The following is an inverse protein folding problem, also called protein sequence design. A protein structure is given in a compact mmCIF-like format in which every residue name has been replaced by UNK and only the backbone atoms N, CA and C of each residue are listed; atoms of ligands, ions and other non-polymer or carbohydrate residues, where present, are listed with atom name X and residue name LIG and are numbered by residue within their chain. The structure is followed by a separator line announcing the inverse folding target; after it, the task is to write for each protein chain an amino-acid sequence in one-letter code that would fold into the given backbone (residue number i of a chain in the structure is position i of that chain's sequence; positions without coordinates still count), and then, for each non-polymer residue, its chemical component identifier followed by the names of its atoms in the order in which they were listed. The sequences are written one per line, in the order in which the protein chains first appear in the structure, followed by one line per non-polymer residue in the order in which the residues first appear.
data_IF_901105212233
#
_entry.id   IF_901105212233
#
_cell.length_a   1.000
_cell.length_b   1.000
_cell.length_c   1.000
_cell.angle_alpha   90.00
_cell.angle_beta   90.00
_cell.angle_gamma   90.00
#
_symmetry.space_group_name_H-M   'P 1'
#
loop_
_entity.id
_entity.type
_entity.pdbx_description
1 polymer ?
#
# COMPACT_ATOMS: atom_id res chain seq x y z
N UNK A 1 5.67 -30.59 -1.87
CA UNK A 1 6.19 -30.20 -3.09
C UNK A 1 5.45 -30.47 -4.03
N UNK A 2 4.62 -29.26 -4.61
CA UNK A 2 3.87 -29.44 -5.72
C UNK A 2 4.55 -28.63 -7.04
N UNK A 3 5.26 -29.69 -7.72
CA UNK A 3 5.81 -29.14 -9.15
C UNK A 3 4.48 -29.29 -10.48
N UNK A 4 4.60 -27.79 -10.48
CA UNK A 4 3.83 -27.47 -12.09
C UNK A 4 4.24 -27.49 -13.03
N UNK A 5 4.56 -28.44 -13.87
CA UNK A 5 5.15 -28.20 -15.37
C UNK A 5 4.16 -27.48 -16.41
N UNK A 6 4.94 -26.38 -17.25
CA UNK A 6 4.07 -25.60 -18.05
C UNK A 6 5.12 -26.42 -18.90
N UNK A 7 5.03 -27.43 -19.33
CA UNK A 7 5.89 -27.79 -21.06
C UNK A 7 4.66 -26.88 -22.16
N UNK A 8 6.22 -25.97 -22.51
CA UNK A 8 5.55 -26.10 -24.00
C UNK A 8 6.45 -26.86 -24.57
N UNK A 9 5.87 -28.04 -24.88
CA UNK A 9 6.32 -29.45 -25.85
C UNK A 9 6.31 -27.94 -27.40
N UNK A 10 7.97 -27.83 -27.76
CA UNK A 10 8.13 -28.00 -29.24
C UNK A 10 9.63 -28.29 -29.76
N UNK A 11 9.42 -29.97 -29.96
CA UNK A 11 10.32 -30.04 -30.46
C UNK A 11 11.25 -29.43 -31.72
N UNK A 12 12.50 -29.29 -30.76
CA UNK A 12 14.16 -29.27 -31.68
C UNK A 12 14.97 -28.13 -30.95
N UNK A 13 16.25 -28.85 -30.36
CA UNK A 13 17.41 -27.90 -30.54
C UNK A 13 17.72 -27.54 -28.52
N UNK A 14 18.33 -28.11 -27.74
CA UNK A 14 19.09 -27.12 -26.82
C UNK A 14 18.35 -26.31 -25.79
N UNK A 15 17.24 -26.80 -25.74
CA UNK A 15 16.55 -25.86 -24.75
C UNK A 15 16.47 -26.58 -23.49
N UNK A 16 16.92 -25.94 -22.13
CA UNK A 16 16.93 -26.40 -20.82
C UNK A 16 15.57 -26.86 -20.44
N UNK A 17 15.25 -27.71 -19.94
CA UNK A 17 14.03 -28.03 -19.37
C UNK A 17 13.68 -26.82 -18.57
N UNK A 18 12.72 -26.15 -19.01
CA UNK A 18 11.77 -24.77 -18.66
C UNK A 18 10.66 -25.26 -17.67
N UNK A 19 11.48 -25.19 -16.25
CA UNK A 19 10.33 -25.51 -14.87
C UNK A 19 10.48 -24.44 -14.09
N UNK A 20 9.30 -24.06 -14.45
CA UNK A 20 8.39 -23.19 -12.68
C UNK A 20 8.03 -24.54 -11.68
N UNK A 21 8.77 -23.63 -9.80
CA UNK A 21 8.62 -25.06 -9.00
C UNK A 21 8.21 -23.93 -8.21
N UNK A 22 7.10 -24.73 -7.50
CA UNK A 22 6.50 -24.34 -6.10
C UNK A 22 7.03 -24.86 -4.84
N UNK A 23 7.17 -24.32 -3.54
CA UNK A 23 6.93 -24.73 -2.24
C UNK A 23 6.13 -24.53 -1.60
N UNK A 24 5.67 -25.29 -0.25
CA UNK A 24 4.06 -24.67 0.38
C UNK A 24 4.45 -25.78 1.37
N UNK A 25 4.28 -24.75 2.51
CA UNK A 25 4.11 -25.37 3.98
C UNK A 25 3.09 -26.49 4.31
N UNK A 26 2.96 -26.39 5.59
CA UNK A 26 1.76 -27.64 5.65
C UNK A 26 0.47 -26.95 5.42
N UNK A 27 0.39 -25.68 5.84
CA UNK A 27 -1.03 -25.23 5.86
C UNK A 27 -1.00 -24.37 4.07
N UNK A 28 -0.43 -24.92 3.37
CA UNK A 28 -0.31 -25.27 1.85
C UNK A 28 -0.74 -23.01 1.63
N UNK A 29 0.36 -22.39 2.33
CA UNK A 29 0.84 -21.25 1.97
C UNK A 29 2.50 -21.16 1.29
N UNK A 30 2.60 -20.61 0.41
CA UNK A 30 3.58 -21.03 -0.20
C UNK A 30 5.05 -20.28 -0.20
N UNK A 31 6.20 -20.92 -0.19
CA UNK A 31 7.40 -20.85 0.71
C UNK A 31 8.22 -20.70 -0.42
N UNK A 32 8.67 -21.11 -1.69
CA UNK A 32 9.11 -20.47 -2.77
C UNK A 32 8.32 -20.32 -4.40
N UNK A 33 9.06 -19.75 -4.93
CA UNK A 33 8.83 -19.91 -6.43
C UNK A 33 10.56 -19.90 -7.26
N UNK A 34 10.55 -20.76 -7.88
CA UNK A 34 11.64 -20.73 -8.68
C UNK A 34 11.11 -20.32 -10.22
N UNK A 35 11.43 -19.78 -11.07
CA UNK A 35 10.87 -19.46 -12.79
C UNK A 35 12.01 -20.49 -12.94
N UNK A 36 11.48 -20.07 -14.44
CA UNK A 36 11.95 -20.67 -15.92
C UNK A 36 13.83 -20.64 -15.75
N UNK A 37 14.25 -19.14 -15.18
CA UNK A 37 15.37 -18.78 -15.67
C UNK A 37 16.15 -19.11 -14.15
N UNK A 38 15.85 -19.42 -13.28
CA UNK A 38 16.50 -20.26 -11.94
C UNK A 38 16.49 -19.05 -11.05
N UNK A 39 15.93 -18.05 -11.46
CA UNK A 39 16.07 -16.76 -10.01
C UNK A 39 14.84 -17.71 -9.06
N UNK A 40 15.22 -17.38 -7.63
CA UNK A 40 14.53 -17.96 -6.97
C UNK A 40 13.79 -16.71 -6.04
N UNK A 41 12.17 -16.69 -6.17
CA UNK A 41 11.77 -15.92 -4.90
C UNK A 41 11.16 -16.89 -3.88
N UNK A 42 11.82 -16.77 -2.45
CA UNK A 42 11.35 -17.35 -1.14
C UNK A 42 10.67 -16.29 -0.30
N UNK A 43 9.58 -17.15 0.27
CA UNK A 43 8.63 -16.00 1.06
C UNK A 43 8.25 -16.49 3.11
N UNK A 44 8.62 -16.08 3.56
CA UNK A 44 8.10 -16.24 4.86
C UNK A 44 6.92 -15.89 5.07
N UNK A 45 6.24 -16.34 6.09
CA UNK A 45 5.08 -16.17 6.80
C UNK A 45 4.73 -16.17 8.09
N UNK A 46 4.08 -15.66 8.67
CA UNK A 46 3.90 -16.01 10.12
C UNK A 46 2.61 -17.23 10.40
N UNK A 47 1.99 -17.45 11.68
CA UNK A 47 1.25 -18.62 12.02
C UNK A 47 -0.32 -18.05 11.12
N UNK A 48 -0.21 -17.06 10.88
CA UNK A 48 -1.60 -16.66 10.14
C UNK A 48 -1.91 -16.63 8.53
N UNK A 49 -0.44 -16.71 7.90
CA UNK A 49 -0.17 -16.76 6.51
C UNK A 49 0.18 -15.34 6.14
N UNK A 50 0.54 -14.48 7.44
CA UNK A 50 0.72 -13.22 6.67
C UNK A 50 2.21 -13.34 5.81
N UNK A 51 2.65 -12.52 4.72
CA UNK A 51 3.84 -12.80 4.66
C UNK A 51 4.60 -11.40 5.68
N UNK A 52 5.62 -11.95 6.33
CA UNK A 52 6.92 -11.32 6.82
C UNK A 52 7.86 -10.83 6.62
N UNK A 53 8.73 -11.56 4.79
CA UNK A 53 9.48 -11.44 4.62
C UNK A 53 9.68 -12.11 2.97
N UNK A 54 10.01 -11.25 2.01
CA UNK A 54 10.34 -12.00 0.44
C UNK A 54 11.88 -11.75 0.38
N UNK A 55 12.25 -12.40 -0.65
CA UNK A 55 13.53 -12.73 -0.97
C UNK A 55 13.58 -13.20 -2.24
N UNK A 56 14.46 -11.94 -2.99
CA UNK A 56 14.57 -12.29 -4.51
C UNK A 56 16.09 -12.78 -4.38
N UNK A 57 15.99 -13.87 -5.20
CA UNK A 57 17.74 -14.45 -5.43
C UNK A 57 17.72 -14.33 -6.96
N UNK A 58 18.49 -13.65 -7.84
CA UNK A 58 18.56 -13.48 -9.25
C UNK A 58 20.16 -13.84 -9.46
N UNK A 59 19.78 -15.27 -10.28
CA UNK A 59 21.16 -15.95 -10.60
C UNK A 59 21.22 -15.21 -12.33
N UNK A 60 22.80 -14.53 -11.14
CA UNK A 60 23.47 -13.87 -13.03
C UNK A 60 25.24 -14.39 -12.68
N UNK A 61 25.43 -15.05 -14.47
CA UNK A 61 26.56 -15.28 -14.01
C UNK A 61 27.96 -14.01 -14.31
N UNK A 62 28.74 -14.05 -13.31
CA UNK A 62 29.48 -15.14 -12.70
C UNK A 62 28.71 -14.91 -10.70
N UNK A 63 27.82 -14.32 -10.50
CA UNK A 63 27.40 -13.69 -9.13
C UNK A 63 25.94 -13.57 -8.92
N UNK A 64 25.54 -14.34 -7.57
CA UNK A 64 23.91 -14.27 -7.40
C UNK A 64 23.42 -13.08 -6.65
N UNK A 65 22.58 -11.91 -7.36
CA UNK A 65 22.48 -11.04 -6.11
C UNK A 65 21.44 -11.29 -5.32
N UNK A 66 21.26 -10.85 -3.99
CA UNK A 66 19.70 -10.99 -3.38
C UNK A 66 19.23 -10.00 -3.28
N UNK A 67 18.08 -9.51 -3.12
CA UNK A 67 17.07 -8.35 -2.81
C UNK A 67 15.99 -9.02 -1.47
N UNK A 68 15.95 -7.67 -0.93
CA UNK A 68 14.82 -8.54 0.49
C UNK A 68 13.98 -7.30 0.99
N UNK A 69 12.15 -7.66 1.33
CA UNK A 69 11.70 -7.27 1.42
C UNK A 69 10.89 -7.52 3.14
N UNK A 70 10.33 -6.87 3.67
CA UNK A 70 10.05 -7.03 4.96
C UNK A 70 8.47 -6.24 5.42
N UNK A 71 8.21 -6.91 6.37
CA UNK A 71 6.84 -6.72 6.43
C UNK A 71 6.05 -7.24 8.49
N UNK A 72 5.68 -5.99 9.22
CA UNK A 72 5.27 -6.74 10.43
C UNK A 72 4.05 -6.91 10.35
N UNK A 73 2.87 -7.43 11.42
CA UNK A 73 1.61 -7.27 11.70
C UNK A 73 1.06 -6.86 12.86
N UNK A 74 0.23 -5.91 13.52
CA UNK A 74 -0.14 -6.00 14.58
C UNK A 74 -1.01 -6.93 15.09
N UNK A 75 -1.35 -6.86 16.51
CA UNK A 75 -2.31 -8.28 16.82
C UNK A 75 -3.81 -8.02 16.36
N UNK A 76 -4.20 -7.53 15.39
CA UNK A 76 -5.55 -7.22 14.33
C UNK A 76 -5.17 -8.18 13.32
N UNK A 77 -4.00 -7.93 13.03
CA UNK A 77 -3.62 -8.34 10.99
C UNK A 77 -3.40 -7.70 10.56
N UNK A 78 -2.88 -6.22 11.16
CA UNK A 78 -2.99 -4.97 10.39
C UNK A 78 -1.65 -4.78 10.32
N UNK A 79 -1.13 -4.21 8.89
CA UNK A 79 0.33 -4.05 8.66
C UNK A 79 0.55 -3.29 9.66
N UNK A 80 2.25 -3.37 10.42
CA UNK A 80 2.60 -2.51 11.14
C UNK A 80 3.96 -2.01 10.67
N UNK A 81 4.70 -2.63 9.95
CA UNK A 81 5.86 -2.11 9.25
C UNK A 81 5.86 -2.41 8.22
N UNK A 82 6.66 -1.87 7.04
CA UNK A 82 7.20 -2.75 6.28
C UNK A 82 8.75 -1.87 5.98
N UNK A 83 9.47 -3.40 5.17
CA UNK A 83 10.76 -2.69 4.98
C UNK A 83 10.95 -2.82 3.25
N UNK A 84 11.69 -1.74 2.35
CA UNK A 84 11.85 -1.79 1.08
C UNK A 84 13.10 -2.85 0.81
N UNK A 85 13.29 -3.11 -0.23
CA UNK A 85 14.96 -3.58 -0.82
C UNK A 85 16.21 -2.55 -0.65
N UNK A 86 16.31 -1.41 -0.53
CA UNK A 86 17.05 -0.66 0.45
C UNK A 86 17.07 -0.28 1.73
N UNK A 87 15.76 -1.00 2.34
CA UNK A 87 15.86 -1.41 3.66
C UNK A 87 15.11 -0.35 4.60
N UNK A 88 14.91 0.87 3.65
CA UNK A 88 13.99 2.09 4.37
C UNK A 88 12.38 1.48 4.90
N UNK A 89 12.07 2.16 5.77
CA UNK A 89 11.36 1.23 7.24
C UNK A 89 10.09 2.53 6.70
N UNK A 90 9.05 1.72 6.61
CA UNK A 90 7.24 2.40 6.87
C UNK A 90 6.78 1.70 7.62
N UNK A 91 6.22 3.17 8.89
CA UNK A 91 6.07 2.22 9.52
C UNK A 91 3.94 3.28 9.79
N UNK A 92 3.51 2.05 9.97
CA UNK A 92 1.83 2.47 9.88
C UNK A 92 0.86 2.25 11.14
N UNK A 93 0.25 2.93 11.66
CA UNK A 93 -0.08 4.11 13.06
C UNK A 93 -1.71 3.53 13.10
N UNK A 94 -2.53 2.91 14.15
CA UNK A 94 -3.66 3.20 13.47
C UNK A 94 -4.39 3.93 14.87
N UNK A 95 -5.16 4.23 14.89
CA UNK A 95 -6.08 4.71 16.05
C UNK A 95 -6.80 3.52 16.85
N UNK A 96 -6.43 3.57 18.19
CA UNK A 96 -6.70 2.48 19.38
C UNK A 96 -7.84 2.59 19.80
N UNK A 97 -8.66 3.85 19.96
CA UNK A 97 -9.71 3.94 20.73
C UNK A 97 -10.62 5.30 19.80
N UNK A 98 -11.95 5.14 20.50
CA UNK A 98 -12.95 5.66 20.17
C UNK A 98 -13.19 5.40 18.93
N UNK A 99 -14.19 5.95 17.85
CA UNK A 99 -14.44 5.87 16.93
C UNK A 99 -14.24 5.60 15.41
N UNK A 100 -12.87 5.76 15.72
CA UNK A 100 -12.02 5.78 14.55
C UNK A 100 -11.04 4.32 14.79
N UNK A 101 -11.19 3.51 16.12
CA UNK A 101 -10.47 2.55 16.36
C UNK A 101 -10.13 1.43 14.94
N UNK A 102 -9.18 1.36 15.12
CA UNK A 102 -8.53 0.24 13.83
C UNK A 102 -8.03 1.08 12.50
N UNK A 103 -8.67 2.57 12.03
CA UNK A 103 -8.48 3.47 10.97
C UNK A 103 -7.10 3.48 11.00
N UNK A 104 -6.15 3.63 9.71
CA UNK A 104 -5.06 4.36 9.79
C UNK A 104 -4.96 5.66 10.03
N UNK A 105 -4.16 6.19 11.05
CA UNK A 105 -4.47 7.60 11.81
C UNK A 105 -2.47 7.89 11.24
N UNK A 106 -1.43 7.05 11.02
CA UNK A 106 -0.14 7.94 10.68
C UNK A 106 0.67 7.08 9.67
N UNK A 107 1.33 7.16 8.79
CA UNK A 107 2.21 6.79 8.00
C UNK A 107 3.61 7.45 8.26
N UNK A 108 4.48 6.90 8.87
CA UNK A 108 6.25 7.30 8.78
C UNK A 108 6.55 6.65 8.35
N UNK A 109 7.83 7.31 7.56
CA UNK A 109 8.54 6.94 6.96
C UNK A 109 10.43 7.06 7.17
N UNK A 110 10.99 6.30 7.68
CA UNK A 110 12.18 6.39 8.38
C UNK A 110 13.28 5.78 7.08
N UNK A 111 13.18 7.09 6.04
CA UNK A 111 14.22 6.90 5.43
C UNK A 111 15.28 8.27 5.77
N UNK A 112 16.44 7.54 5.83
CA UNK A 112 17.25 8.54 6.21
C UNK A 112 17.34 9.92 7.67
N UNK A 113 16.20 9.18 8.75
CA UNK A 113 15.80 10.00 9.24
C UNK A 113 15.34 11.07 9.71
N UNK A 114 14.71 11.21 8.40
CA UNK A 114 13.62 12.41 7.67
C UNK A 114 12.47 12.79 8.68
N UNK A 115 11.88 11.80 9.44
CA UNK A 115 10.51 11.45 9.69
C UNK A 115 9.11 12.08 9.02
N UNK A 116 9.34 11.01 7.70
CA UNK A 116 8.68 11.73 6.86
C UNK A 116 7.24 11.50 7.12
N UNK A 117 6.37 11.86 7.53
CA UNK A 117 4.72 11.62 8.27
C UNK A 117 4.08 12.09 7.74
N UNK A 118 2.68 11.06 7.15
CA UNK A 118 1.36 11.62 6.56
C UNK A 118 0.28 11.24 7.85
N UNK A 119 -0.31 11.87 8.36
CA UNK A 119 -1.67 11.80 9.10
C UNK A 119 -2.55 12.08 8.28
N UNK A 120 -3.85 11.35 8.92
CA UNK A 120 -5.01 10.91 8.44
C UNK A 120 -6.33 10.96 9.66
N UNK A 121 -7.23 12.01 9.04
CA UNK A 121 -8.95 12.16 10.29
C UNK A 121 -9.60 11.66 9.31
N UNK A 122 -10.48 11.13 10.27
CA UNK A 122 -12.24 10.73 9.51
C UNK A 122 -13.23 11.29 10.18
N UNK A 123 -14.42 10.91 9.90
CA UNK A 123 -15.69 11.45 10.69
C UNK A 123 -15.86 10.20 11.12
N UNK A 124 -16.97 10.46 11.89
CA UNK A 124 -17.80 9.56 12.70
C UNK A 124 -18.24 8.04 11.67
N UNK A 125 -18.39 8.38 10.81
CA UNK A 125 -18.40 7.27 9.31
C UNK A 125 -17.44 6.34 8.55
N UNK A 126 -16.16 6.64 9.16
CA UNK A 126 -14.82 6.27 9.05
C UNK A 126 -14.90 6.86 7.61
N UNK A 127 -15.14 7.94 6.73
CA UNK A 127 -14.34 8.95 5.50
C UNK A 127 -13.46 9.84 6.25
N UNK A 128 -12.54 9.51 5.10
CA UNK A 128 -11.21 10.31 5.13
C UNK A 128 -11.49 12.18 5.18
N UNK A 129 -11.35 12.91 6.07
CA UNK A 129 -12.17 14.15 6.23
C UNK A 129 -10.41 15.29 6.50
N UNK A 130 -9.37 15.15 6.53
CA UNK A 130 -7.95 15.68 6.23
C UNK A 130 -6.90 14.37 6.56
N UNK A 131 -5.96 15.05 5.76
CA UNK A 131 -4.95 14.15 4.89
C UNK A 131 -4.22 15.82 5.41
N UNK A 132 -2.76 15.32 6.61
CA UNK A 132 -1.92 16.24 6.39
C UNK A 132 -0.69 15.66 5.81
N UNK A 133 -0.05 16.05 4.92
CA UNK A 133 1.44 15.78 4.38
C UNK A 133 3.12 16.25 5.39
N UNK A 134 3.60 16.11 5.26
CA UNK A 134 4.82 15.96 5.46
C UNK A 134 5.72 16.84 6.06
N UNK A 135 5.14 18.35 5.03
CA UNK A 135 5.60 19.19 5.13
C UNK A 135 4.25 20.20 6.33
N UNK A 136 3.49 19.37 6.71
CA UNK A 136 2.71 20.14 7.55
C UNK A 136 1.19 20.90 6.72
N UNK A 137 1.19 20.46 5.42
CA UNK A 137 -0.11 20.82 4.99
C UNK A 137 -1.04 20.19 4.82
N UNK A 138 -2.40 20.58 5.70
CA UNK A 138 -3.86 20.01 5.79
C UNK A 138 -4.41 20.41 4.87
N UNK A 139 -4.94 19.23 3.70
CA UNK A 139 -5.79 19.01 2.83
C UNK A 139 -7.11 18.54 3.38
N UNK A 140 -8.58 19.49 2.82
CA UNK A 140 -9.64 18.69 3.88
C UNK A 140 -10.84 18.52 2.85
N UNK A 141 -11.81 17.32 3.34
CA UNK A 141 -12.89 16.73 2.47
C UNK A 141 -14.27 16.76 3.45
N UNK A 142 -15.16 16.76 2.46
CA UNK A 142 -16.76 16.78 3.69
C UNK A 142 -17.35 15.83 2.75
N UNK A 143 -18.32 15.11 3.11
CA UNK A 143 -19.25 14.46 2.54
C UNK A 143 -20.54 14.25 3.12
N UNK A 144 -21.67 14.23 2.18
CA UNK A 144 -23.12 13.96 2.37
C UNK A 144 -23.35 12.94 3.11
N UNK A 145 -24.46 12.41 3.25
CA UNK A 145 -25.15 12.18 4.28
C UNK A 145 -25.30 10.41 3.56
N UNK A 146 -24.91 10.44 2.35
CA UNK A 146 -24.88 9.26 1.74
C UNK A 146 -23.17 9.29 1.12
N UNK A 147 -22.57 9.71 1.88
CA UNK A 147 -20.87 9.17 2.26
C UNK A 147 -20.11 9.55 0.59
N UNK A 148 -21.07 10.84 -0.71
CA UNK A 148 -20.46 11.38 -1.40
C UNK A 148 -19.76 12.45 -1.26
N UNK A 149 -18.15 12.66 -1.68
CA UNK A 149 -17.77 13.71 -1.38
C UNK A 149 -18.29 15.15 -2.11
N UNK A 150 -18.29 15.91 -1.40
CA UNK A 150 -19.04 17.40 -1.38
C UNK A 150 -18.38 18.45 -2.01
N UNK A 151 -17.10 18.54 -0.86
CA UNK A 151 -15.95 19.55 -0.67
C UNK A 151 -14.71 18.69 -0.91
N UNK A 152 -13.52 19.32 -1.49
CA UNK A 152 -12.15 19.37 -1.19
C UNK A 152 -11.62 20.53 -0.74
N UNK A 153 -10.92 20.67 -0.09
CA UNK A 153 -9.78 22.38 0.50
C UNK A 153 -8.49 21.92 0.48
N UNK A 154 -8.08 22.39 -0.79
CA UNK A 154 -6.22 22.35 -0.53
C UNK A 154 -5.64 23.51 0.37
N UNK A 155 -4.60 23.19 0.97
CA UNK A 155 -3.92 23.80 2.39
C UNK A 155 -3.35 24.77 1.54
N UNK A 156 -2.85 25.50 2.42
CA UNK A 156 -2.75 26.89 2.36
C UNK A 156 -1.12 26.25 1.91
N UNK A 157 -0.07 27.56 0.89
CA UNK A 157 -0.56 28.64 0.13
C UNK A 157 -1.60 28.64 -1.32
N UNK A 158 -1.32 27.22 -1.54
CA UNK A 158 -2.87 27.09 -2.40
C UNK A 158 -3.88 27.47 -2.99
N UNK A 159 -4.99 27.48 -1.09
CA UNK A 159 -5.65 28.00 -0.99
C UNK A 159 -7.00 28.01 -1.88
N UNK A 160 -7.32 26.67 -2.32
CA UNK A 160 -8.55 26.59 -3.21
C UNK A 160 -9.35 25.88 -2.71
N UNK A 161 -10.90 25.29 -2.95
CA UNK A 161 -11.41 24.17 -2.56
C UNK A 161 -12.35 23.97 -4.05
N UNK A 162 -12.41 22.95 -4.14
CA UNK A 162 -13.30 22.55 -5.11
C UNK A 162 -14.57 21.42 -4.62
N UNK A 163 -15.79 22.15 -5.48
CA UNK A 163 -17.15 21.42 -4.57
C UNK A 163 -17.86 20.47 -5.67
N UNK A 164 -18.34 19.74 -5.31
CA UNK A 164 -19.39 18.86 -5.90
C UNK A 164 -20.88 18.87 -5.37
N UNK A 165 -21.91 18.72 -6.60
CA UNK A 165 -23.44 18.51 -6.50
C UNK A 165 -23.79 17.28 -7.25
N UNK A 166 -24.72 16.70 -6.41
CA UNK A 166 -25.09 15.30 -7.30
C UNK A 166 -26.68 15.52 -6.99
N UNK A 167 -27.39 14.66 -8.04
CA UNK A 167 -28.96 14.57 -8.48
C UNK A 167 -28.54 13.23 -7.01
N UNK A 168 -30.21 13.02 -7.28
CA UNK A 168 -30.87 11.87 -6.63
C UNK A 168 -30.03 10.31 -6.77
N UNK A 169 -29.60 10.05 -8.35
CA UNK A 169 -29.38 9.11 -8.65
C UNK A 169 -28.03 8.51 -8.54
N UNK A 170 -27.18 10.10 -7.80
CA UNK A 170 -25.61 9.79 -7.56
C UNK A 170 -25.01 10.07 -8.82
N UNK A 171 -25.61 10.76 -9.78
CA UNK A 171 -24.89 11.60 -10.85
C UNK A 171 -24.08 12.83 -10.37
N UNK A 172 -22.91 12.78 -10.85
CA UNK A 172 -22.61 14.24 -10.19
C UNK A 172 -22.72 15.71 -11.49
N UNK A 173 -23.54 16.45 -10.68
CA UNK A 173 -24.46 17.81 -11.43
C UNK A 173 -23.42 18.47 -12.08
N UNK A 174 -22.34 19.16 -10.77
CA UNK A 174 -21.71 20.36 -10.81
C UNK A 174 -20.65 19.84 -10.10
N UNK A 175 -19.66 20.75 -10.70
CA UNK A 175 -18.01 20.42 -10.44
C UNK A 175 -17.83 22.31 -10.47
N UNK A 176 -17.55 22.70 -9.00
CA UNK A 176 -17.21 24.62 -9.05
C UNK A 176 -15.64 24.39 -8.41
N UNK A 177 -14.84 24.83 -8.67
CA UNK A 177 -13.20 25.09 -8.69
C UNK A 177 -13.48 26.64 -8.02
N UNK A 178 -12.67 27.02 -6.80
CA UNK A 178 -13.05 28.21 -6.16
C UNK A 178 -11.60 29.11 -5.63
N UNK A 179 -11.50 29.96 -5.96
CA UNK A 179 -9.51 30.05 -4.94
C UNK A 179 -10.23 30.63 -3.76
N UNK A 180 -9.56 31.11 -2.76
CA UNK A 180 -10.00 30.71 -1.51
C UNK A 180 -8.91 32.07 -0.96
N UNK A 181 -9.61 33.29 -0.83
CA UNK A 181 -8.81 34.60 -0.21
C UNK A 181 -7.85 34.33 0.85
N UNK A 182 -6.62 34.63 1.50
CA UNK A 182 -5.96 34.45 2.43
C UNK A 182 -6.80 34.46 4.29
N UNK A 183 -7.71 34.99 3.95
CA UNK A 183 -8.98 35.76 4.80
C UNK A 183 -10.02 35.03 5.05
N UNK A 184 -9.65 33.60 4.08
CA UNK A 184 -11.45 32.83 3.97
C UNK A 184 -12.30 33.52 3.32
N UNK A 185 -12.34 34.41 3.21
CA UNK A 185 -13.38 35.21 1.99
C UNK A 185 -13.17 34.75 0.29
N UNK A 186 -14.35 34.78 -0.23
CA UNK A 186 -14.66 34.71 -1.96
C UNK A 186 -14.25 36.24 -2.77
#
# INVERSE_FOLDING_TARGET
TEVRRRTTDTSTNDASDIVDSYTYNSSNFMLTHTNSLGDVTTYTVDSYGNRTATTFETVTNPATQTASTGATYNGYGQLATSTDEEGTVTTYSYYTTGLKTGLLEEVAIDSTGLDITTTYDYNDAGDITSVTDPRGYTSTRTFDALRRLTQTQAPSPLSYRVQFEYDGNSNMTERRVENIDKDGTQ
#
